data_IF_198301486156
#
_entry.id   IF_198301486156
#
_cell.length_a   1.000
_cell.length_b   1.000
_cell.length_c   1.000
_cell.angle_alpha   90.00
_cell.angle_beta   90.00
_cell.angle_gamma   90.00
#
_symmetry.space_group_name_H-M   'P 1'
#
loop_
_entity.id
_entity.type
_entity.pdbx_description
1 polymer ?
#
# COMPACT_ATOMS: atom_id res chain seq x y z
N UNK A 1 4.60 5.50 33.63
CA UNK A 1 4.38 5.64 32.08
C UNK A 1 3.23 5.90 31.40
N UNK A 2 2.22 7.14 31.40
CA UNK A 2 0.99 7.09 30.90
C UNK A 2 1.00 6.67 29.48
N UNK A 3 0.38 5.44 29.45
CA UNK A 3 -0.25 5.31 27.90
C UNK A 3 -1.50 6.14 27.06
N UNK A 4 -1.22 7.30 27.03
CA UNK A 4 -2.26 7.84 25.95
C UNK A 4 -2.59 7.45 24.45
N UNK A 5 -3.74 6.42 24.88
CA UNK A 5 -4.24 6.19 24.05
C UNK A 5 -4.89 7.19 23.41
N UNK A 6 -4.50 7.43 22.46
CA UNK A 6 -5.23 8.87 21.44
C UNK A 6 -6.58 8.06 21.23
N UNK A 7 -7.37 7.89 22.17
CA UNK A 7 -9.08 7.77 21.45
C UNK A 7 -9.41 8.64 19.84
N UNK A 8 -9.89 8.19 18.72
CA UNK A 8 -10.08 8.42 17.93
C UNK A 8 -11.60 8.83 17.81
N UNK A 9 -12.03 10.16 18.18
CA UNK A 9 -13.45 10.48 18.52
C UNK A 9 -14.13 9.45 17.30
N UNK A 10 -15.63 9.59 17.90
CA UNK A 10 -16.58 8.51 17.46
C UNK A 10 -17.23 9.27 15.66
N UNK A 11 -16.41 10.62 15.61
CA UNK A 11 -17.18 11.67 15.18
C UNK A 11 -16.19 11.03 13.77
N UNK A 12 -14.76 11.11 14.20
CA UNK A 12 -13.63 10.83 13.09
C UNK A 12 -13.91 9.51 12.53
N UNK A 13 -13.63 8.55 13.29
CA UNK A 13 -14.58 7.55 13.15
C UNK A 13 -15.03 6.47 12.26
N UNK A 14 -16.81 7.65 12.12
CA UNK A 14 -17.56 7.39 11.02
C UNK A 14 -17.38 8.34 9.89
N UNK A 15 -16.81 9.41 9.70
CA UNK A 15 -15.98 10.24 8.83
C UNK A 15 -15.53 9.06 7.87
N UNK A 16 -14.55 8.51 8.51
CA UNK A 16 -13.45 7.88 7.93
C UNK A 16 -14.08 6.36 6.86
N UNK A 17 -14.84 6.05 8.03
CA UNK A 17 -15.83 4.92 7.53
C UNK A 17 -16.68 5.43 6.23
N UNK A 18 -17.13 6.68 6.04
CA UNK A 18 -17.95 7.01 4.97
C UNK A 18 -17.02 7.26 3.91
N UNK A 19 -15.53 7.75 4.08
CA UNK A 19 -14.87 7.98 2.99
C UNK A 19 -14.41 6.87 2.41
N UNK A 20 -14.12 5.70 3.39
CA UNK A 20 -13.71 4.49 2.56
C UNK A 20 -14.88 3.54 1.73
N UNK A 21 -15.99 4.14 2.14
CA UNK A 21 -16.94 3.38 1.55
C UNK A 21 -17.05 4.11 0.35
N UNK A 22 -16.74 5.10 -0.09
CA UNK A 22 -16.99 6.07 -0.97
C UNK A 22 -15.68 5.62 -1.91
N UNK A 23 -14.30 5.85 -1.26
CA UNK A 23 -13.28 5.25 -2.18
C UNK A 23 -12.73 4.02 -1.53
N UNK A 24 -13.61 3.11 -1.83
CA UNK A 24 -13.13 1.55 -2.11
C UNK A 24 -11.76 1.44 -2.96
N UNK A 25 -11.81 1.32 -4.19
CA UNK A 25 -10.97 1.14 -5.26
C UNK A 25 -9.76 1.76 -4.41
N UNK A 26 -9.43 3.30 -4.22
CA UNK A 26 -8.32 3.81 -3.59
C UNK A 26 -7.76 3.45 -2.24
N UNK A 27 -8.74 3.00 -1.76
CA UNK A 27 -8.62 2.28 0.09
C UNK A 27 -8.20 1.11 -0.33
N UNK A 28 -8.45 0.24 -1.31
CA UNK A 28 -7.82 -0.97 -1.79
C UNK A 28 -6.75 -1.28 -1.81
N UNK A 29 -6.22 -0.31 -3.02
CA UNK A 29 -4.81 0.41 -3.95
C UNK A 29 -3.97 0.76 -2.76
N UNK A 30 -4.31 1.44 -1.80
CA UNK A 30 -3.66 1.75 -0.78
C UNK A 30 -2.92 0.88 0.31
N UNK A 31 -3.96 -0.42 0.64
CA UNK A 31 -3.90 -1.16 1.40
C UNK A 31 -2.44 -2.03 0.89
N UNK A 32 -2.73 -2.31 -0.58
CA UNK A 32 -1.89 -3.19 -1.20
C UNK A 32 -0.68 -2.85 -1.41
N UNK A 33 -0.39 -1.48 -1.76
CA UNK A 33 0.62 -0.70 -1.22
C UNK A 33 1.44 -0.64 -0.25
N UNK A 34 0.94 -0.79 1.24
CA UNK A 34 1.38 -0.70 2.57
C UNK A 34 1.80 -1.93 2.88
N UNK A 35 0.66 -2.95 2.36
CA UNK A 35 1.54 -4.31 2.74
C UNK A 35 2.86 -5.11 2.17
N UNK A 36 2.78 -4.74 0.93
CA UNK A 36 3.85 -4.31 -0.38
C UNK A 36 5.33 -3.69 0.73
N UNK A 37 4.66 -2.57 0.76
CA UNK A 37 5.83 -1.48 1.15
C UNK A 37 6.45 -2.69 3.03
N UNK A 38 5.50 -2.86 3.90
CA UNK A 38 5.70 -3.51 5.09
C UNK A 38 6.58 -4.74 4.43
N UNK A 39 5.88 -5.58 3.62
CA UNK A 39 7.06 -6.99 3.51
C UNK A 39 8.85 -7.08 3.11
N UNK A 40 8.30 -5.76 2.17
CA UNK A 40 9.92 -5.53 1.37
C UNK A 40 10.54 -4.89 2.50
N UNK A 41 10.16 -3.89 3.17
CA UNK A 41 10.78 -3.38 4.32
C UNK A 41 11.57 -4.31 5.49
N UNK A 42 10.57 -5.08 5.88
CA UNK A 42 10.54 -5.61 7.29
C UNK A 42 10.60 -7.08 6.93
N UNK A 43 9.85 -7.87 6.04
CA UNK A 43 9.64 -9.43 6.45
C UNK A 43 10.42 -10.07 4.95
N UNK A 44 10.82 -9.50 4.01
CA UNK A 44 11.40 -10.20 2.67
C UNK A 44 12.58 -10.45 2.82
N UNK A 45 13.38 -11.94 1.91
CA UNK A 45 14.27 -12.57 1.99
C UNK A 45 15.52 -11.74 0.83
N UNK A 46 16.42 -12.08 0.45
CA UNK A 46 16.91 -11.65 -0.01
C UNK A 46 16.74 -12.46 -1.76
N UNK A 47 16.26 -13.45 -1.69
CA UNK A 47 15.99 -14.56 -3.04
C UNK A 47 14.53 -13.70 -3.40
N UNK A 48 13.70 -13.54 -3.02
CA UNK A 48 12.30 -12.57 -2.92
C UNK A 48 12.16 -11.52 -3.44
N UNK A 49 13.18 -10.20 -2.79
CA UNK A 49 13.84 -9.46 -3.21
C UNK A 49 14.19 -9.10 -4.60
N UNK A 50 14.78 -10.24 -4.86
CA UNK A 50 15.45 -9.94 -5.81
C UNK A 50 14.48 -10.28 -7.41
N UNK A 51 13.80 -11.42 -6.80
CA UNK A 51 12.20 -12.10 -7.72
C UNK A 51 11.44 -10.50 -8.10
N UNK A 52 11.04 -10.01 -6.84
CA UNK A 52 10.66 -8.33 -7.02
C UNK A 52 10.79 -7.87 -7.82
N UNK A 53 12.16 -7.60 -7.85
CA UNK A 53 13.12 -6.58 -8.43
C UNK A 53 13.02 -7.03 -9.67
N UNK A 54 13.22 -8.24 -10.29
CA UNK A 54 13.14 -8.29 -11.80
C UNK A 54 11.30 -8.14 -12.53
N UNK A 55 10.29 -8.78 -11.40
CA UNK A 55 9.44 -8.40 -12.00
C UNK A 55 8.48 -6.89 -12.12
N UNK A 56 9.11 -5.93 -11.05
CA UNK A 56 9.06 -4.46 -11.30
C UNK A 56 9.90 -3.88 -12.33
N UNK A 57 10.80 -4.71 -13.00
CA UNK A 57 11.73 -3.78 -14.04
C UNK A 57 10.83 -4.20 -15.21
N UNK A 58 10.58 -5.53 -15.09
CA UNK A 58 9.78 -5.87 -16.36
C UNK A 58 8.03 -5.17 -16.96
N UNK A 59 7.87 -5.13 -15.60
CA UNK A 59 6.56 -3.99 -15.66
C UNK A 59 6.72 -2.93 -15.84
N UNK A 60 7.59 -2.28 -15.67
CA UNK A 60 8.19 -0.82 -15.75
C UNK A 60 8.52 -0.73 -17.35
N UNK A 61 8.96 -1.99 -17.80
CA UNK A 61 9.33 -1.43 -19.75
C UNK A 61 7.92 -1.58 -20.63
N UNK A 62 7.37 -2.62 -19.93
CA UNK A 62 5.71 -2.34 -20.65
C UNK A 62 5.44 -1.55 -20.46
N UNK A 63 5.25 -1.09 -19.41
CA UNK A 63 4.28 0.33 -18.83
C UNK A 63 5.36 1.59 -20.20
N UNK A 64 6.47 1.07 -19.90
CA UNK A 64 7.08 2.99 -20.87
C UNK A 64 7.07 2.47 -22.57
N UNK A 65 7.18 0.86 -22.78
CA UNK A 65 6.80 0.72 -24.28
C UNK A 65 5.51 1.05 -24.45
N UNK A 66 4.44 0.58 -23.94
CA UNK A 66 3.05 0.89 -24.23
C UNK A 66 2.82 2.56 -23.97
N UNK A 67 3.02 3.77 -23.37
CA UNK A 67 3.35 5.31 -23.41
C UNK A 67 3.82 6.05 -24.38
N UNK A 68 5.29 5.25 -25.14
CA UNK A 68 6.12 5.62 -26.53
C UNK A 68 4.96 5.70 -27.49
N UNK A 69 4.19 4.71 -27.51
CA UNK A 69 3.28 4.67 -29.06
C UNK A 69 1.90 5.47 -28.39
#
# INVERSE_FOLDING_TARGET
MENKQNKTSKAKLQANKRYQDKHKKEVYRNQKKSRAKNFILNDARIDELEFFSELINNRMQELKNNNSN
#
